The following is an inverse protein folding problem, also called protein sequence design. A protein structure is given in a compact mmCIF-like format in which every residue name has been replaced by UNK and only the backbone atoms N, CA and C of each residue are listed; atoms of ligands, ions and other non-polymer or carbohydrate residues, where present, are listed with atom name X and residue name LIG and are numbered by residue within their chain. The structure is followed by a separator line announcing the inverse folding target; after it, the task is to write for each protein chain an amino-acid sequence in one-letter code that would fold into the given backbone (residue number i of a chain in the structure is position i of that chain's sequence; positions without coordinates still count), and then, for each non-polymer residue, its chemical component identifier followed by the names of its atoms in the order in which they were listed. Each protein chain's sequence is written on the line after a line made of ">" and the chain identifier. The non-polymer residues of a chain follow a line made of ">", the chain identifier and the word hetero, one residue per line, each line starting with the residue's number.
data_IF_243233848897
#
_entry.id   IF_243233848897
#
_cell.length_a   1.000
_cell.length_b   1.000
_cell.length_c   1.000
_cell.angle_alpha   90.00
_cell.angle_beta   90.00
_cell.angle_gamma   90.00
#
_symmetry.space_group_name_H-M   'P 1'
#
loop_
_entity.id
_entity.type
_entity.pdbx_description
1 polymer ?
#
# COMPACT_ATOMS: atom_id res chain seq x y z
N UNK A 1 27.08 8.50 2.39
CA UNK A 1 26.46 8.88 2.25
C UNK A 1 24.98 8.29 1.87
N UNK A 2 24.63 8.00 3.08
CA UNK A 2 22.97 6.82 3.05
C UNK A 2 21.96 7.80 2.55
N UNK A 3 21.48 6.81 1.39
CA UNK A 3 20.12 7.64 0.72
C UNK A 3 19.53 7.86 2.04
N UNK A 4 18.67 8.94 2.35
CA UNK A 4 17.53 9.24 2.83
C UNK A 4 16.52 8.48 2.36
N UNK A 5 15.44 7.11 2.55
CA UNK A 5 14.67 6.74 2.67
C UNK A 5 13.79 7.16 2.51
N UNK A 6 13.05 7.40 1.52
CA UNK A 6 11.83 8.41 2.16
C UNK A 6 11.06 7.90 3.24
N UNK A 7 11.17 8.63 4.48
CA UNK A 7 10.04 8.59 5.66
C UNK A 7 8.74 7.97 5.11
N UNK A 8 8.24 8.82 4.10
CA UNK A 8 6.29 7.95 3.55
C UNK A 8 6.78 6.69 2.99
N UNK A 9 7.94 6.09 2.94
CA UNK A 9 7.63 4.79 1.92
C UNK A 9 7.82 3.77 3.04
N UNK A 10 8.30 3.89 4.03
CA UNK A 10 8.15 2.98 5.70
C UNK A 10 6.92 2.92 6.05
N UNK A 11 5.87 3.62 5.93
CA UNK A 11 4.24 3.60 6.32
C UNK A 11 3.38 2.74 5.62
N UNK A 12 4.22 2.39 4.09
CA UNK A 12 3.39 1.35 3.38
C UNK A 12 3.27 0.15 3.76
N UNK A 13 1.94 -0.55 4.13
CA UNK A 13 2.13 -1.62 4.93
C UNK A 13 2.19 -2.98 3.71
N UNK A 14 1.80 -2.83 2.31
CA UNK A 14 1.93 -3.31 1.61
C UNK A 14 0.25 -3.58 1.04
N UNK A 15 0.56 -4.95 0.26
CA UNK A 15 -0.75 -5.72 0.16
C UNK A 15 -1.09 -6.74 1.36
N UNK A 16 -2.53 -6.07 1.91
CA UNK A 16 -3.01 -7.09 3.04
C UNK A 16 -3.59 -8.13 2.95
N UNK A 17 -4.54 -8.10 1.70
CA UNK A 17 -5.32 -9.18 1.92
C UNK A 17 -5.87 -8.91 -0.49
N UNK A 18 -5.75 -9.50 -0.86
CA UNK A 18 -5.83 -10.07 -2.46
C UNK A 18 -6.76 -11.15 -2.47
N UNK A 19 -8.17 -11.07 -3.51
CA UNK A 19 -8.68 -11.99 -4.29
C UNK A 19 -8.93 -11.62 -5.71
N UNK A 20 -9.73 -12.46 -6.52
CA UNK A 20 -9.85 -12.32 -7.87
C UNK A 20 -10.44 -10.99 -8.17
N UNK A 21 -11.43 -10.25 -7.60
CA UNK A 21 -12.02 -8.97 -7.85
C UNK A 21 -11.48 -7.82 -6.73
N UNK A 22 -10.86 -8.29 -5.74
CA UNK A 22 -10.49 -7.23 -4.66
C UNK A 22 -8.90 -7.07 -4.66
N UNK A 23 -8.23 -5.96 -4.11
CA UNK A 23 -6.96 -5.67 -3.69
C UNK A 23 -7.20 -4.87 -2.93
N UNK A 24 -6.72 -5.52 -1.36
CA UNK A 24 -6.62 -4.55 0.33
C UNK A 24 -4.95 -4.31 0.47
N UNK A 25 -5.16 -2.92 0.56
CA UNK A 25 -3.75 -2.33 0.95
C UNK A 25 -3.26 -1.16 2.46
N UNK A 26 -2.62 -1.43 2.80
CA UNK A 26 -2.55 -0.62 4.16
C UNK A 26 -1.49 0.03 3.64
N UNK A 27 -2.15 1.32 5.12
CA UNK A 27 -0.78 2.30 4.76
C UNK A 27 -1.31 2.67 6.56
N UNK A 28 -0.10 3.22 7.16
CA UNK A 28 0.27 3.52 8.34
C UNK A 28 0.82 4.84 8.33
N UNK A 29 0.20 5.68 9.17
CA UNK A 29 1.33 7.43 9.43
C UNK A 29 1.91 7.07 10.64
N UNK A 30 3.21 7.72 10.64
CA UNK A 30 3.97 7.59 11.76
C UNK A 30 2.64 8.23 13.36
N UNK A 31 1.48 8.67 13.24
CA UNK A 31 0.91 8.86 14.61
C UNK A 31 0.37 7.42 14.95
N UNK A 32 0.16 6.36 14.35
CA UNK A 32 -0.05 4.75 14.25
C UNK A 32 -1.49 4.84 13.45
N UNK A 33 -2.32 5.99 12.90
CA UNK A 33 -3.38 5.72 12.15
C UNK A 33 -3.31 4.71 11.03
N UNK A 34 -4.26 3.90 10.55
CA UNK A 34 -4.15 3.01 10.04
C UNK A 34 -4.85 3.55 8.77
N UNK A 35 -4.44 2.98 7.55
CA UNK A 35 -5.94 3.62 6.61
C UNK A 35 -5.68 2.45 5.62
N UNK A 36 -6.89 1.31 5.85
CA UNK A 36 -7.44 0.30 4.78
C UNK A 36 -7.81 0.82 3.60
N UNK A 37 -7.20 0.87 2.48
CA UNK A 37 -7.84 1.21 0.94
C UNK A 37 -8.64 -0.26 0.24
N UNK A 38 -9.75 -0.58 0.29
CA UNK A 38 -10.24 -1.84 -0.53
C UNK A 38 -10.53 -1.09 -1.69
N UNK A 39 -9.45 -1.81 -2.98
CA UNK A 39 -10.19 -1.68 -4.67
C UNK A 39 -10.67 -2.92 -5.10
N UNK A 40 -12.07 -2.62 -5.58
CA UNK A 40 -12.95 -3.45 -6.29
C UNK A 40 -12.51 -3.54 -7.93
N UNK A 41 -11.40 -4.66 -7.95
CA UNK A 41 -11.07 -4.65 -10.11
C UNK A 41 -11.11 -5.92 -10.81
N UNK A 42 -12.25 -6.61 -11.29
CA UNK A 42 -11.72 -7.56 -11.59
C UNK A 42 -10.98 -8.04 -12.52
N UNK A 43 -10.00 -6.86 -13.21
CA UNK A 43 -9.40 -6.76 -14.47
C UNK A 43 -8.08 -6.25 -14.65
N UNK A 44 -7.77 -5.88 -13.27
CA UNK A 44 -6.76 -5.11 -13.52
C UNK A 44 -5.80 -5.40 -11.99
N UNK A 45 -4.60 -6.11 -12.10
CA UNK A 45 -3.85 -6.33 -11.25
C UNK A 45 -2.77 -4.82 -11.13
N UNK A 46 -2.95 -4.44 -9.33
CA UNK A 46 -2.12 -3.48 -8.98
C UNK A 46 -0.99 -3.81 -8.55
N UNK A 47 0.37 -3.29 -9.05
CA UNK A 47 1.14 -4.26 -8.23
C UNK A 47 2.02 -2.94 -7.03
N UNK A 48 1.94 -2.81 -5.82
CA UNK A 48 2.64 -3.00 -4.81
C UNK A 48 3.92 -1.58 -4.98
N UNK A 49 4.25 -1.13 -6.11
CA UNK A 49 5.10 -0.20 -6.96
C UNK A 49 3.99 0.83 -7.07
N UNK A 50 3.08 0.73 -7.80
CA UNK A 50 1.96 1.30 -8.13
C UNK A 50 1.25 2.04 -7.21
N UNK A 51 1.34 1.67 -6.09
CA UNK A 51 0.54 1.93 -4.93
C UNK A 51 1.70 2.76 -3.91
N UNK A 52 2.84 2.70 -4.04
CA UNK A 52 3.64 3.21 -3.41
C UNK A 52 4.17 4.62 -4.33
N UNK A 53 4.11 4.96 -5.04
CA UNK A 53 4.67 6.28 -5.80
C UNK A 53 3.57 7.23 -5.84
#
# INVERSE_FOLDING_TARGET
>A
MGAAMNKTQEMYLGTLFSMEDLAVYGYMTNTKIKFITVLNMPDVTIKDLDMKN
#
